data_IF_045976443585
#
_entry.id   IF_045976443585
#
_cell.length_a   1.000
_cell.length_b   1.000
_cell.length_c   1.000
_cell.angle_alpha   90.00
_cell.angle_beta   90.00
_cell.angle_gamma   90.00
#
_symmetry.space_group_name_H-M   'P 1'
#
loop_
_entity.id
_entity.type
_entity.pdbx_description
1 polymer ?
#
# COMPACT_ATOMS: atom_id res chain seq x y z
N UNK A 1 -10.00 3.08 26.55
CA UNK A 1 -8.23 3.13 26.24
C UNK A 1 -8.00 1.44 26.92
N UNK A 2 -8.31 0.95 27.33
CA UNK A 2 -7.74 -0.43 27.47
C UNK A 2 -8.31 -1.45 26.27
N UNK A 3 -9.27 -1.33 25.87
CA UNK A 3 -10.05 -2.52 24.67
C UNK A 3 -8.94 -1.67 23.74
N UNK A 4 -8.70 -0.59 23.14
CA UNK A 4 -8.16 -0.20 21.93
C UNK A 4 -6.70 -1.07 21.55
N UNK A 5 -5.82 -1.07 22.90
CA UNK A 5 -4.60 -1.55 23.21
C UNK A 5 -4.57 -2.90 22.46
N UNK A 6 -5.72 -3.97 23.95
CA UNK A 6 -5.69 -5.16 23.41
C UNK A 6 -6.15 -5.56 21.88
N UNK A 7 -6.82 -4.88 21.02
CA UNK A 7 -7.30 -4.93 19.72
C UNK A 7 -5.92 -4.73 18.63
N UNK A 8 -5.21 -3.66 19.20
CA UNK A 8 -4.03 -3.11 18.44
C UNK A 8 -2.91 -4.12 18.85
N UNK A 9 -3.00 -5.28 19.76
CA UNK A 9 -2.27 -6.27 19.98
C UNK A 9 -2.00 -7.71 19.36
N UNK A 10 -3.90 -7.83 19.54
CA UNK A 10 -4.49 -8.96 18.80
C UNK A 10 -4.00 -8.74 17.10
N UNK A 11 -3.99 -8.03 16.28
CA UNK A 11 -4.10 -7.39 14.88
C UNK A 11 -2.41 -7.61 15.00
N UNK A 12 -1.12 -6.86 15.97
CA UNK A 12 -0.23 -7.36 15.68
C UNK A 12 0.49 -8.68 15.80
N UNK A 13 -0.14 -9.50 16.92
CA UNK A 13 -0.43 -11.06 16.53
C UNK A 13 -0.53 -11.15 15.23
N UNK A 14 -1.83 -11.21 14.92
CA UNK A 14 -2.20 -11.76 13.70
C UNK A 14 -1.59 -11.50 12.45
N UNK A 15 -1.33 -10.04 12.39
CA UNK A 15 -0.13 -9.72 11.58
C UNK A 15 1.11 -10.64 11.29
N UNK A 16 1.97 -10.94 12.80
CA UNK A 16 3.30 -11.66 12.67
C UNK A 16 2.86 -13.47 12.29
N UNK A 17 1.84 -13.32 12.79
CA UNK A 17 1.61 -14.93 12.07
C UNK A 17 1.22 -14.91 10.85
N UNK A 18 0.79 -14.25 10.07
CA UNK A 18 0.56 -14.66 8.63
C UNK A 18 1.79 -14.12 8.03
N UNK A 19 3.33 -13.29 8.18
CA UNK A 19 4.43 -13.52 8.11
C UNK A 19 5.00 -14.72 8.28
N UNK A 20 4.57 -15.57 9.04
CA UNK A 20 5.54 -17.04 8.69
C UNK A 20 5.07 -17.92 7.90
N UNK A 21 4.19 -17.88 7.19
CA UNK A 21 3.65 -18.93 6.40
C UNK A 21 3.27 -18.12 4.92
N UNK A 22 3.81 -17.18 4.56
CA UNK A 22 3.59 -16.68 3.03
C UNK A 22 4.26 -17.70 2.10
N UNK A 23 2.82 -18.35 1.71
CA UNK A 23 3.19 -19.79 0.60
C UNK A 23 3.60 -18.63 -0.80
N UNK A 24 2.45 -17.88 -1.18
CA UNK A 24 2.99 -17.09 -2.82
C UNK A 24 2.98 -15.85 -2.63
N UNK A 25 3.92 -15.20 -3.50
CA UNK A 25 3.72 -13.72 -3.71
C UNK A 25 3.32 -13.23 -5.11
N UNK A 26 2.37 -13.24 -5.35
CA UNK A 26 2.07 -12.46 -6.44
C UNK A 26 2.16 -10.88 -7.23
N UNK A 27 2.93 -10.58 -8.14
CA UNK A 27 3.45 -9.16 -8.40
C UNK A 27 2.59 -9.01 -9.51
N UNK A 28 1.62 -7.55 -9.20
CA UNK A 28 0.70 -7.64 -10.45
C UNK A 28 1.41 -5.63 -11.21
N UNK A 29 1.56 -5.87 -12.42
CA UNK A 29 2.18 -4.64 -12.94
C UNK A 29 1.15 -4.23 -14.38
N UNK A 30 1.80 -3.52 -14.79
CA UNK A 30 0.96 -2.76 -16.10
C UNK A 30 0.71 -1.32 -15.85
N UNK A 31 0.28 -0.75 -17.61
CA UNK A 31 -0.53 0.53 -17.39
C UNK A 31 -1.52 0.72 -16.79
N UNK A 32 -1.51 1.73 -16.71
CA UNK A 32 -3.15 2.67 -16.29
C UNK A 32 -3.86 2.26 -17.28
N UNK A 33 -5.39 1.61 -16.66
CA UNK A 33 -6.71 1.24 -17.48
C UNK A 33 -6.56 -0.07 -18.11
N UNK A 34 -5.19 -0.66 -17.57
CA UNK A 34 -5.20 -2.04 -17.97
C UNK A 34 -6.21 -3.29 -17.43
N UNK A 35 -7.04 -2.74 -16.75
CA UNK A 35 -7.27 -4.02 -15.37
C UNK A 35 -6.95 -4.32 -14.77
N UNK A 36 -5.51 -3.93 -14.32
CA UNK A 36 -4.88 -4.77 -12.70
C UNK A 36 -5.53 -4.78 -11.47
N UNK A 37 -6.40 -3.41 -11.03
CA UNK A 37 -7.41 -3.30 -9.86
C UNK A 37 -8.40 -4.50 -10.08
N UNK A 38 -8.96 -5.08 -11.35
CA UNK A 38 -10.24 -5.50 -11.84
C UNK A 38 -9.67 -7.27 -11.16
N UNK A 39 -8.74 -7.74 -11.99
CA UNK A 39 -7.72 -8.86 -11.38
C UNK A 39 -7.50 -9.08 -10.21
N UNK A 40 -6.89 -7.99 -9.83
CA UNK A 40 -6.32 -7.82 -8.39
C UNK A 40 -7.84 -8.55 -7.23
N UNK A 41 -8.82 -7.39 -7.50
CA UNK A 41 -9.73 -7.23 -6.53
C UNK A 41 -10.88 -8.68 -7.06
N UNK A 42 -10.94 -9.75 -8.19
CA UNK A 42 -11.60 -10.49 -8.10
C UNK A 42 -10.31 -11.57 -7.56
N UNK A 43 -9.81 -12.13 -7.97
CA UNK A 43 -8.50 -12.69 -7.20
C UNK A 43 -8.33 -12.59 -5.72
N UNK A 44 -8.43 -11.52 -4.82
CA UNK A 44 -9.26 -11.44 -3.59
C UNK A 44 -10.37 -11.95 -3.06
N UNK A 45 -11.53 -11.22 -4.06
CA UNK A 45 -12.74 -11.73 -3.88
C UNK A 45 -12.87 -13.60 -3.55
N UNK A 46 -11.96 -14.52 -4.68
CA UNK A 46 -11.84 -15.60 -4.76
C UNK A 46 -10.92 -16.23 -3.67
N UNK A 47 -10.10 -15.63 -3.70
CA UNK A 47 -9.01 -16.48 -2.38
C UNK A 47 -9.81 -16.05 -0.73
N UNK A 48 -10.46 -15.06 -0.41
CA UNK A 48 -10.85 -14.92 0.78
C UNK A 48 -9.65 -13.51 1.27
N UNK A 49 -9.81 -13.10 2.15
CA UNK A 49 -9.00 -12.36 3.56
C UNK A 49 -8.56 -12.74 4.37
N UNK A 50 -9.02 -14.55 4.66
CA UNK A 50 -8.51 -15.04 5.86
C UNK A 50 -7.09 -15.66 4.91
N UNK A 51 -7.09 -16.03 3.61
CA UNK A 51 -5.94 -16.35 2.83
C UNK A 51 -5.24 -15.70 2.06
N UNK A 52 -5.79 -14.31 1.84
CA UNK A 52 -5.32 -13.56 0.99
C UNK A 52 -4.91 -11.63 1.42
N UNK A 53 -3.89 -11.02 0.72
CA UNK A 53 -3.91 -9.54 1.15
C UNK A 53 -3.78 -8.90 0.25
N UNK A 54 -4.18 -7.93 -0.26
CA UNK A 54 -4.03 -6.69 -1.23
C UNK A 54 -3.15 -5.80 -0.61
N UNK A 55 -1.43 -5.60 -1.20
CA UNK A 55 -0.75 -5.05 -0.86
C UNK A 55 -0.49 -3.90 -2.12
N UNK A 56 -0.23 -2.53 -1.88
CA UNK A 56 -0.58 -1.80 -2.90
C UNK A 56 0.34 -0.44 -2.51
N UNK A 57 1.80 -0.48 -2.99
CA UNK A 57 2.81 0.26 -2.60
C UNK A 57 2.14 1.83 -3.32
N UNK A 58 1.60 1.96 -3.86
CA UNK A 58 1.11 3.32 -4.00
C UNK A 58 0.81 4.13 -2.85
N UNK A 59 0.36 3.74 -1.87
CA UNK A 59 -0.19 3.90 -0.38
C UNK A 59 0.87 4.80 0.32
N UNK A 60 1.64 3.96 0.63
CA UNK A 60 3.32 4.86 0.93
C UNK A 60 3.64 5.55 0.44
N UNK A 61 3.52 5.47 -0.92
CA UNK A 61 4.11 6.31 -2.07
C UNK A 61 3.70 8.06 -1.68
N UNK A 62 2.18 7.75 -2.15
CA UNK A 62 1.51 8.91 -1.52
C UNK A 62 1.03 9.49 -0.01
N UNK A 63 1.77 8.61 1.26
CA UNK A 63 1.13 9.17 2.42
C UNK A 63 2.51 9.82 2.81
N UNK A 64 3.67 9.14 2.06
CA UNK A 64 5.20 9.71 2.75
C UNK A 64 5.55 10.83 1.25
N UNK A 65 5.58 10.88 0.49
CA UNK A 65 5.28 11.95 -0.17
C UNK A 65 4.81 13.32 -0.38
N UNK A 66 3.52 12.75 0.59
CA UNK A 66 2.62 14.08 1.37
C UNK A 66 2.78 14.88 2.40
N UNK A 67 3.43 13.79 3.22
CA UNK A 67 4.22 14.18 4.66
C UNK A 67 5.32 15.17 4.33
N UNK A 68 6.07 14.69 3.52
CA UNK A 68 7.30 15.41 3.10
C UNK A 68 7.34 17.13 2.45
N UNK A 69 5.93 17.26 1.89
CA UNK A 69 5.47 18.44 1.08
C UNK A 69 4.89 18.77 2.02
N UNK A 70 4.18 18.57 3.05
CA UNK A 70 3.37 19.47 3.77
C UNK A 70 1.60 19.24 2.78
N UNK A 71 1.31 18.48 2.42
CA UNK A 71 0.02 18.59 1.35
C UNK A 71 -0.75 17.54 2.06
N UNK A 72 -2.24 17.81 1.67
CA UNK A 72 -3.33 16.95 2.23
C UNK A 72 -3.31 15.65 1.54
N UNK A 73 -3.13 14.98 2.35
CA UNK A 73 -2.98 13.32 2.02
C UNK A 73 -4.51 12.77 1.59
N UNK A 74 -5.41 13.31 2.63
CA UNK A 74 -6.72 12.41 2.20
C UNK A 74 -7.31 12.86 0.49
N UNK A 75 -6.68 14.37 0.36
CA UNK A 75 -6.94 14.25 -1.54
C UNK A 75 -6.84 13.85 -1.74
N UNK A 76 -4.76 13.32 -2.12
CA UNK A 76 -4.20 12.75 -2.98
C UNK A 76 -4.99 11.69 -3.25
N UNK A 77 -5.45 10.74 -1.86
CA UNK A 77 -5.93 9.61 -2.04
C UNK A 77 -7.43 9.50 -3.12
N UNK A 78 -7.81 10.16 -3.55
CA UNK A 78 -9.01 10.72 -3.95
C UNK A 78 -8.69 11.04 -5.26
N UNK A 79 -9.77 10.19 -6.33
CA UNK A 79 -9.90 10.37 -7.55
C UNK A 79 -10.20 11.92 -8.55
N UNK A 80 -9.33 12.92 -8.39
CA UNK A 80 -9.51 14.21 -8.93
C UNK A 80 -8.47 14.61 -9.36
N UNK A 81 -8.17 15.84 -9.77
CA UNK A 81 -7.77 16.78 -10.57
C UNK A 81 -6.48 17.09 -9.80
N UNK A 82 -6.56 17.21 -8.71
CA UNK A 82 -5.61 17.80 -7.41
C UNK A 82 -3.99 16.67 -7.40
N UNK A 83 -5.09 14.45 -7.39
CA UNK A 83 -3.98 13.75 -7.62
C UNK A 83 -3.49 14.05 -8.99
N UNK A 84 -4.28 14.53 -10.07
CA UNK A 84 -3.25 14.10 -11.72
C UNK A 84 -1.89 15.65 -11.46
N UNK A 85 -2.18 16.65 -10.81
CA UNK A 85 -1.22 17.85 -11.03
C UNK A 85 -0.12 17.32 -10.45
N UNK A 86 -0.07 16.84 -8.98
CA UNK A 86 1.04 15.83 -8.70
C UNK A 86 1.92 14.90 -8.95
N UNK A 87 0.73 14.03 -10.12
CA UNK A 87 1.55 12.61 -10.31
C UNK A 87 2.93 12.55 -10.49
N UNK A 88 3.59 13.31 -11.82
CA UNK A 88 4.79 13.38 -12.45
C UNK A 88 5.70 13.49 -11.41
N UNK A 89 5.49 14.64 -10.51
CA UNK A 89 6.20 14.93 -9.05
C UNK A 89 6.49 13.51 -8.23
N UNK A 90 5.10 13.56 -8.05
CA UNK A 90 5.70 12.55 -6.85
C UNK A 90 5.77 10.83 -7.41
N UNK A 91 5.99 10.65 -8.66
CA UNK A 91 6.39 9.24 -9.43
C UNK A 91 8.15 9.58 -9.66
N UNK A 92 8.61 10.50 -9.66
CA UNK A 92 9.76 11.02 -9.81
C UNK A 92 10.66 11.02 -8.76
N UNK A 93 9.88 11.73 -7.42
CA UNK A 93 10.37 11.12 -6.00
C UNK A 93 10.42 9.86 -5.49
N UNK A 94 9.17 9.20 -5.74
CA UNK A 94 9.08 7.65 -5.43
C UNK A 94 10.41 7.16 -6.11
N UNK A 95 10.81 7.23 -7.23
CA UNK A 95 11.92 6.33 -8.13
C UNK A 95 13.34 7.48 -7.37
N UNK A 96 14.00 8.37 -7.13
CA UNK A 96 14.31 8.92 -6.42
C UNK A 96 15.10 7.80 -5.37
N UNK A 97 13.71 7.96 -4.56
CA UNK A 97 13.97 6.74 -3.29
C UNK A 97 13.78 5.82 -3.41
N UNK A 98 13.45 5.17 -4.31
CA UNK A 98 13.76 3.44 -4.43
C UNK A 98 15.56 3.30 -4.92
N UNK A 99 15.93 4.23 -5.79
CA UNK A 99 17.07 4.45 -6.28
C UNK A 99 18.09 4.21 -5.20
N UNK A 100 17.92 5.17 -4.67
CA UNK A 100 18.65 5.12 -2.34
C UNK A 100 18.53 3.92 -1.78
N UNK A 101 16.78 3.30 -1.73
CA UNK A 101 16.20 2.42 -0.72
C UNK A 101 15.17 1.62 -1.97
N UNK A 102 15.34 0.40 -2.76
CA UNK A 102 14.45 -0.03 -2.96
C UNK A 102 13.68 -1.23 -2.40
N UNK A 103 13.77 -1.29 -1.38
CA UNK A 103 12.77 -2.00 -0.75
C UNK A 103 12.09 -0.92 0.75
N UNK A 104 12.23 0.62 0.11
CA UNK A 104 11.54 1.43 1.37
C UNK A 104 10.08 1.34 1.25
N UNK A 105 9.27 1.49 0.14
CA UNK A 105 8.23 1.29 0.26
C UNK A 105 7.61 0.32 0.13
N UNK A 106 8.47 -1.01 0.12
CA UNK A 106 7.98 -2.69 0.32
C UNK A 106 8.05 -2.51 1.62
N UNK A 107 8.94 -2.07 2.83
CA UNK A 107 8.51 -2.35 4.31
C UNK A 107 7.18 -1.51 4.51
N UNK A 108 7.37 -0.18 4.22
CA UNK A 108 5.93 0.52 4.72
C UNK A 108 5.04 -0.10 3.88
N UNK A 109 4.88 -0.61 3.02
CA UNK A 109 3.30 -1.08 2.39
C UNK A 109 3.09 -2.39 3.29
N UNK A 110 3.67 -3.25 4.42
CA UNK A 110 3.78 -4.17 4.78
C UNK A 110 3.69 -3.79 6.09
N UNK A 111 4.29 -2.89 7.24
CA UNK A 111 3.65 -2.07 8.25
C UNK A 111 2.61 -1.96 9.06
N UNK A 112 2.35 -0.96 7.36
CA UNK A 112 0.87 -0.25 7.29
C UNK A 112 -0.77 -1.46 6.74
N UNK A 113 -0.99 -2.03 8.09
CA UNK A 113 -1.86 -2.49 8.64
C UNK A 113 -2.67 -3.01 9.64
#
# INVERSE_FOLDING_TARGET
>A
MAETSLIEEQNKIKNLEFSKEVKKILIFSGKRKSGKDFITDELYKRLGGDKSVIIKLSGPIKTHWAKSKNLNTTKLFSDGEYKEQYRLEMAKWGEKIRNENYGYFCRAAIEIK
#
